data_IF_000751023071
#
_entry.id   IF_000751023071
#
_cell.length_a   1.000
_cell.length_b   1.000
_cell.length_c   1.000
_cell.angle_alpha   90.00
_cell.angle_beta   90.00
_cell.angle_gamma   90.00
#
_symmetry.space_group_name_H-M   'P 1'
#
loop_
_entity.id
_entity.type
_entity.pdbx_description
1 polymer ?
#
# COMPACT_ATOMS: atom_id res chain seq x y z
N UNK A 1 -4.26 3.58 5.40
CA UNK A 1 -3.87 3.17 3.82
C UNK A 1 -3.63 4.72 3.48
N UNK A 2 -4.10 5.92 3.94
CA UNK A 2 -3.92 7.06 3.83
C UNK A 2 -1.96 7.44 3.91
N UNK A 3 -1.78 6.67 4.79
CA UNK A 3 -0.23 6.93 4.53
C UNK A 3 0.49 6.92 3.24
N UNK A 4 -0.17 5.46 2.43
CA UNK A 4 0.75 5.59 1.05
C UNK A 4 0.22 6.73 0.77
N UNK A 5 -0.75 6.72 0.49
CA UNK A 5 -1.22 7.88 -0.81
C UNK A 5 -0.90 9.53 -0.17
N UNK A 6 -0.37 9.44 1.15
CA UNK A 6 0.35 10.68 1.46
C UNK A 6 1.79 10.62 0.83
N UNK A 7 2.42 9.29 0.72
CA UNK A 7 3.52 9.12 0.22
C UNK A 7 4.23 8.40 -1.11
N UNK A 8 3.57 9.15 -1.62
CA UNK A 8 3.55 8.94 -3.19
C UNK A 8 4.99 8.85 -4.29
N UNK A 9 5.25 8.27 -4.66
CA UNK A 9 6.81 8.03 -5.53
C UNK A 9 7.79 7.07 -4.42
N UNK A 10 7.70 6.99 -3.02
CA UNK A 10 8.59 6.04 -2.93
C UNK A 10 8.01 4.88 -2.10
N UNK A 11 8.91 3.77 -2.11
CA UNK A 11 8.46 2.40 -1.56
C UNK A 11 8.13 2.87 0.18
N UNK A 12 7.14 2.11 0.39
CA UNK A 12 6.87 1.93 1.74
C UNK A 12 7.21 0.70 2.68
N UNK A 13 7.70 0.12 3.06
CA UNK A 13 8.02 -1.04 4.13
C UNK A 13 6.81 -1.64 4.58
N UNK A 14 6.28 -3.00 4.41
CA UNK A 14 5.45 -3.68 5.54
C UNK A 14 5.67 -3.32 6.78
N UNK A 15 6.38 -3.35 7.44
CA UNK A 15 6.96 -2.90 8.93
C UNK A 15 6.36 -1.24 8.93
N UNK A 16 7.10 0.21 8.22
CA UNK A 16 6.20 0.92 8.29
C UNK A 16 4.48 1.13 7.85
N UNK A 17 4.24 0.16 7.01
CA UNK A 17 2.46 0.24 7.03
C UNK A 17 2.03 0.03 8.33
N UNK A 18 2.79 -0.81 8.91
CA UNK A 18 2.00 -2.00 10.50
C UNK A 18 2.83 -0.33 11.69
N UNK A 19 3.28 -0.15 11.64
CA UNK A 19 4.06 1.18 12.57
C UNK A 19 2.81 2.48 12.66
N UNK A 20 2.39 2.59 11.14
CA UNK A 20 1.62 4.01 10.80
C UNK A 20 0.20 3.87 10.76
N UNK A 21 -0.10 2.42 10.39
CA UNK A 21 -1.71 2.48 10.10
C UNK A 21 -2.32 1.64 10.52
N UNK A 22 -1.18 1.02 11.46
CA UNK A 22 -1.92 0.09 12.97
C UNK A 22 -1.25 0.13 14.34
N UNK A 23 -2.48 0.95 14.86
CA UNK A 23 -1.88 1.66 16.56
C UNK A 23 -2.86 0.38 17.32
N UNK A 24 -1.94 -1.34 17.48
CA UNK A 24 -2.41 -1.65 18.76
C UNK A 24 -3.43 -2.85 18.29
N UNK A 25 -3.97 -2.13 17.50
CA UNK A 25 -5.45 -3.30 17.18
C UNK A 25 -5.94 -4.44 16.55
N UNK A 26 -4.72 -5.11 15.99
CA UNK A 26 -4.83 -6.33 14.98
C UNK A 26 -3.61 -7.34 15.37
N UNK A 27 -4.21 -8.52 16.08
CA UNK A 27 -3.34 -9.81 16.02
C UNK A 27 -2.88 -9.99 14.54
N UNK A 28 -1.37 -10.14 14.72
CA UNK A 28 -0.70 -10.59 13.78
C UNK A 28 -1.60 -11.48 12.23
N UNK A 29 -1.09 -10.28 11.02
CA UNK A 29 -0.60 -11.26 9.72
C UNK A 29 -0.26 -10.86 8.61
N UNK A 30 0.62 -11.01 8.18
CA UNK A 30 1.04 -10.72 6.47
C UNK A 30 0.16 -10.75 6.02
N UNK A 31 -0.97 -11.31 5.90
CA UNK A 31 -2.09 -11.77 5.07
C UNK A 31 -3.33 -10.74 5.45
N UNK A 32 -3.21 -10.12 6.25
CA UNK A 32 -4.26 -9.27 6.94
C UNK A 32 -3.63 -7.64 5.80
N UNK A 33 -2.55 -7.34 5.59
CA UNK A 33 -1.81 -6.23 4.97
C UNK A 33 -2.13 -6.07 3.28
N UNK A 34 -1.93 -7.91 2.93
CA UNK A 34 -2.00 -8.03 1.73
C UNK A 34 -3.25 -7.92 1.37
N UNK A 35 -4.09 -8.03 1.74
CA UNK A 35 -6.29 -7.93 1.81
C UNK A 35 -6.47 -6.58 1.82
N UNK A 36 -5.59 -5.51 2.47
CA UNK A 36 -5.94 -4.75 2.80
C UNK A 36 -5.62 -3.78 1.25
N UNK A 37 -4.36 -4.08 1.08
CA UNK A 37 -3.68 -3.63 -0.27
C UNK A 37 -4.15 -4.07 -1.44
N UNK A 38 -4.69 -5.41 -1.38
CA UNK A 38 -5.78 -5.61 -2.56
C UNK A 38 -7.26 -4.92 -2.64
N UNK A 39 -7.68 -4.83 -1.72
CA UNK A 39 -8.93 -3.85 -1.78
C UNK A 39 -8.44 -2.31 -2.41
N UNK A 40 -7.10 -1.66 -1.73
CA UNK A 40 -6.70 -0.10 -2.23
C UNK A 40 -6.78 -0.70 -3.73
N UNK A 41 -5.85 -1.39 -3.80
CA UNK A 41 -5.48 -1.82 -5.67
C UNK A 41 -6.99 -1.93 -6.21
N UNK A 42 -8.33 -2.53 -5.79
CA UNK A 42 -8.86 -2.01 -6.23
C UNK A 42 -10.29 -1.05 -6.86
N UNK A 43 -9.91 -0.39 -5.29
CA UNK A 43 -10.46 1.18 -5.64
C UNK A 43 -9.76 2.36 -6.33
N UNK A 44 -8.24 2.29 -6.58
CA UNK A 44 -7.65 2.79 -7.10
C UNK A 44 -7.69 2.49 -8.59
N UNK A 45 -7.81 1.24 -9.13
CA UNK A 45 -7.36 0.40 -10.55
C UNK A 45 -9.70 1.04 -11.04
N UNK A 46 -10.24 1.26 -10.33
CA UNK A 46 -11.50 1.95 -10.83
C UNK A 46 -11.78 3.36 -10.72
N UNK A 47 -10.90 3.76 -10.21
CA UNK A 47 -10.87 5.23 -10.24
C UNK A 47 -10.04 5.43 -10.72
N UNK A 48 -9.12 5.26 -11.18
CA UNK A 48 -7.58 5.75 -11.89
C UNK A 48 -7.53 5.35 -13.70
N UNK A 49 -7.84 3.86 -13.54
CA UNK A 49 -7.95 2.65 -15.25
C UNK A 49 -7.03 2.29 -14.67
N UNK A 50 -6.12 2.24 -14.11
CA UNK A 50 -4.88 1.97 -13.98
C UNK A 50 -4.25 1.19 -12.07
N UNK A 51 -3.44 0.51 -12.56
CA UNK A 51 -3.03 0.04 -11.22
C UNK A 51 -1.67 1.16 -10.51
N UNK A 52 -1.53 1.42 -9.49
CA UNK A 52 -0.83 2.40 -9.22
C UNK A 52 -0.05 2.06 -8.12
N UNK A 53 -0.20 1.39 -7.54
CA UNK A 53 0.40 -0.14 -6.45
C UNK A 53 1.61 -0.33 -7.20
N UNK A 54 3.09 -0.50 -7.06
CA UNK A 54 4.24 -0.89 -7.43
C UNK A 54 4.48 -1.84 -6.07
N UNK A 55 4.98 -3.54 -6.17
CA UNK A 55 5.47 -4.03 -5.24
C UNK A 55 7.19 -3.89 -5.68
N UNK A 56 7.85 -3.65 -4.67
CA UNK A 56 9.26 -4.00 -4.67
C UNK A 56 9.89 -4.96 -3.83
N UNK A 57 10.49 -5.98 -4.42
CA UNK A 57 10.54 -7.14 -3.10
C UNK A 57 12.02 -6.34 -2.85
N UNK A 58 11.71 -6.50 -1.20
CA UNK A 58 12.79 -5.82 -0.34
C UNK A 58 12.85 -4.23 -0.16
N UNK A 59 11.81 -3.70 -0.39
CA UNK A 59 11.87 -2.29 -0.30
C UNK A 59 10.04 -2.02 0.26
N UNK A 60 9.18 -2.92 -0.13
CA UNK A 60 7.55 -2.72 -0.09
C UNK A 60 6.86 -2.34 -0.62
N UNK A 61 5.96 -1.71 -0.36
CA UNK A 61 4.57 -1.11 -1.96
C UNK A 61 5.26 0.60 -2.15
N UNK A 62 5.65 0.95 -3.32
CA UNK A 62 5.37 2.06 -3.67
C UNK A 62 4.02 2.55 -4.65
N UNK A 63 3.01 3.35 -4.00
CA UNK A 63 2.50 4.38 -4.95
C UNK A 63 2.47 5.43 -5.94
N UNK A 64 2.83 5.15 -7.53
CA UNK A 64 3.22 6.42 -7.89
C UNK A 64 2.81 6.05 -9.38
N UNK A 65 2.10 6.92 -9.95
CA UNK A 65 0.95 6.85 -11.00
C UNK A 65 1.64 8.29 -12.33
N UNK A 66 2.63 7.80 -12.69
CA UNK A 66 3.01 7.72 -14.31
C UNK A 66 3.42 6.90 -14.34
N UNK A 67 2.97 5.55 -15.21
CA UNK A 67 3.08 4.89 -16.48
C UNK A 67 3.75 6.10 -17.54
N UNK A 68 5.07 6.00 -17.47
CA UNK A 68 5.89 6.40 -19.18
C UNK A 68 5.12 5.88 -20.20
#
# INVERSE_FOLDING_TARGET
LEYLLLHQGRPVSQEELIEHVWDGSVDSFSNSIRVHISALRKKLRAALGYDPIRNRIGEGYEIGGEVQ
#
